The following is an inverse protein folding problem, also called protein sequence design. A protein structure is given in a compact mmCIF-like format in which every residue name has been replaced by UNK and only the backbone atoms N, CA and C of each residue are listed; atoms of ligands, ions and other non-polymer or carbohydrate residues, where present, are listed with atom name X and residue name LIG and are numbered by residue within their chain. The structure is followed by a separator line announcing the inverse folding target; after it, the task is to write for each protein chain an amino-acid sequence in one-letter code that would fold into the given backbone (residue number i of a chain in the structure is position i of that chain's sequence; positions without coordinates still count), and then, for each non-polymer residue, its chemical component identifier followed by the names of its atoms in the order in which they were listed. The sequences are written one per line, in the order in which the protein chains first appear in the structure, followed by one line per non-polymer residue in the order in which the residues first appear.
data_IF_864766996504
#
_entry.id   IF_864766996504
#
_cell.length_a   1.000
_cell.length_b   1.000
_cell.length_c   1.000
_cell.angle_alpha   90.00
_cell.angle_beta   90.00
_cell.angle_gamma   90.00
#
_symmetry.space_group_name_H-M   'P 1'
#
loop_
_entity.id
_entity.type
_entity.pdbx_description
1 polymer ?
#
# COMPACT_ATOMS: atom_id res chain seq x y z
N UNK A 1 -14.55 9.92 12.30
CA UNK A 1 -13.93 11.47 12.92
C UNK A 1 -13.56 11.98 10.71
N UNK A 2 -14.72 12.01 10.29
CA UNK A 2 -15.12 12.53 8.78
C UNK A 2 -14.34 14.24 8.06
N UNK A 3 -14.76 14.97 9.09
CA UNK A 3 -14.48 16.47 8.64
C UNK A 3 -12.90 16.51 9.08
N UNK A 4 -12.12 15.78 9.35
CA UNK A 4 -10.82 16.47 9.78
C UNK A 4 -9.65 15.95 8.74
N UNK A 5 -9.98 14.47 8.11
CA UNK A 5 -8.84 13.97 7.08
C UNK A 5 -9.14 14.51 5.86
N UNK A 6 -10.42 15.13 5.29
CA UNK A 6 -10.45 15.78 3.98
C UNK A 6 -9.53 17.26 4.14
N UNK A 7 -9.80 18.36 5.54
CA UNK A 7 -8.95 19.14 5.55
C UNK A 7 -7.65 18.82 5.66
N UNK A 8 -6.75 17.83 5.74
CA UNK A 8 -5.23 17.03 5.75
C UNK A 8 -4.66 16.62 4.33
N UNK A 9 -5.45 16.13 3.46
CA UNK A 9 -5.18 15.48 2.70
C UNK A 9 -5.24 17.03 1.38
N UNK A 10 -6.31 17.92 1.55
CA UNK A 10 -6.38 19.10 0.44
C UNK A 10 -5.31 19.95 1.12
N UNK A 11 -4.61 19.91 2.26
CA UNK A 11 -3.49 20.97 2.55
C UNK A 11 -2.14 19.97 1.95
N UNK A 12 -1.68 18.98 2.45
CA UNK A 12 -0.91 17.95 1.55
C UNK A 12 -0.85 18.38 0.27
N UNK A 13 -2.16 18.54 -0.83
CA UNK A 13 -2.12 18.54 -2.24
C UNK A 13 -2.14 19.87 -2.45
N UNK A 14 -2.13 21.04 -1.41
CA UNK A 14 -2.20 22.41 -1.84
C UNK A 14 -0.35 22.62 -1.65
N UNK A 15 -0.17 21.88 -0.76
CA UNK A 15 1.51 22.35 -0.29
C UNK A 15 2.58 21.04 -1.64
N UNK A 16 2.27 20.39 -1.78
CA UNK A 16 2.98 19.40 -2.77
C UNK A 16 2.83 20.52 -4.16
N UNK A 17 1.73 20.55 -4.65
CA UNK A 17 1.75 21.79 -5.37
C UNK A 17 2.30 23.43 -5.83
N UNK A 18 2.62 23.57 -4.39
CA UNK A 18 3.24 24.56 -3.89
C UNK A 18 5.00 24.62 -4.40
N UNK A 19 5.56 23.50 -3.62
CA UNK A 19 6.80 23.19 -3.72
C UNK A 19 6.74 22.71 -5.02
N UNK A 20 6.06 21.68 -5.79
CA UNK A 20 6.31 21.90 -7.09
C UNK A 20 6.60 22.96 -7.95
N UNK A 21 5.61 24.07 -7.78
CA UNK A 21 5.71 25.32 -8.62
C UNK A 21 7.05 25.91 -8.15
N UNK A 22 7.75 25.69 -7.00
CA UNK A 22 8.94 26.32 -6.56
C UNK A 22 9.88 25.61 -7.62
N UNK A 23 9.75 24.02 -7.43
CA UNK A 23 11.02 23.67 -8.39
C UNK A 23 11.12 23.84 -9.73
N UNK A 24 9.93 23.84 -10.01
CA UNK A 24 9.75 24.48 -11.43
C UNK A 24 10.25 25.27 -12.03
N UNK A 25 10.26 26.52 -11.21
CA UNK A 25 10.39 28.13 -11.21
C UNK A 25 11.95 27.98 -11.42
N UNK A 26 12.86 26.91 -10.37
CA UNK A 26 14.38 26.65 -9.75
C UNK A 26 14.92 26.15 -11.26
N UNK A 27 14.13 25.34 -11.46
CA UNK A 27 14.93 24.41 -12.67
C UNK A 27 15.09 25.52 -14.27
N UNK A 28 13.41 26.00 -14.75
CA UNK A 28 13.80 26.81 -15.87
C UNK A 28 14.60 28.14 -15.57
N UNK A 29 15.21 28.61 -14.27
CA UNK A 29 15.99 29.71 -14.18
C UNK A 29 17.22 29.05 -14.38
N UNK A 30 17.32 27.67 -14.72
CA UNK A 30 18.56 27.53 -14.92
C UNK A 30 18.70 27.50 -16.29
N UNK A 31 17.93 27.58 -17.43
CA UNK A 31 17.99 27.43 -18.85
C UNK A 31 17.90 25.99 -19.14
N UNK A 32 17.15 24.91 -18.52
CA UNK A 32 16.83 24.11 -18.70
C UNK A 32 15.70 24.13 -19.55
N UNK A 33 15.65 22.99 -20.48
CA UNK A 33 14.26 22.87 -21.42
C UNK A 33 13.15 22.98 -21.04
N UNK A 34 12.34 24.23 -21.74
CA UNK A 34 10.98 24.39 -20.66
C UNK A 34 10.28 23.19 -21.11
N UNK A 35 9.85 22.69 -21.93
CA UNK A 35 8.71 21.50 -22.54
C UNK A 35 9.02 20.24 -21.68
N UNK A 36 10.20 19.70 -21.18
CA UNK A 36 10.76 18.57 -20.84
C UNK A 36 10.86 19.35 -19.29
N UNK A 37 11.05 20.00 -18.69
CA UNK A 37 10.78 20.73 -17.52
C UNK A 37 8.97 20.19 -17.26
N UNK A 38 8.10 21.12 -17.79
CA UNK A 38 6.65 21.48 -17.57
C UNK A 38 6.45 19.97 -17.71
N UNK A 39 6.43 18.32 -18.36
CA UNK A 39 6.35 17.34 -18.35
C UNK A 39 7.02 16.74 -17.04
N UNK A 40 8.05 16.76 -16.73
CA UNK A 40 8.96 15.95 -15.69
C UNK A 40 8.09 16.94 -14.11
N UNK A 41 8.00 17.66 -14.16
CA UNK A 41 7.03 18.18 -13.09
C UNK A 41 5.87 18.12 -12.65
N UNK A 42 5.08 18.05 -13.72
CA UNK A 42 3.47 17.11 -13.76
C UNK A 42 3.68 15.33 -13.12
N UNK A 43 4.71 14.56 -13.96
CA UNK A 43 5.42 13.59 -13.46
C UNK A 43 5.58 13.42 -12.17
N UNK A 44 6.48 14.26 -11.86
CA UNK A 44 6.56 14.24 -10.07
C UNK A 44 5.33 14.33 -8.97
N UNK A 45 4.48 15.58 -9.55
CA UNK A 45 3.76 15.82 -9.21
C UNK A 45 2.62 14.71 -8.80
N UNK A 46 2.08 14.06 -10.10
CA UNK A 46 1.40 13.49 -10.16
C UNK A 46 1.69 12.12 -9.16
N UNK A 47 3.09 11.44 -9.51
CA UNK A 47 3.99 9.94 -9.14
C UNK A 47 3.83 10.72 -7.29
N UNK A 48 4.41 11.45 -7.03
CA UNK A 48 3.94 12.08 -5.56
C UNK A 48 2.71 12.00 -4.76
N UNK A 49 1.67 12.57 -5.33
CA UNK A 49 0.66 12.33 -5.35
C UNK A 49 -0.15 10.42 -4.73
N UNK A 50 0.13 10.01 -5.78
CA UNK A 50 -0.30 8.96 -5.99
C UNK A 50 0.35 7.96 -4.98
N UNK A 51 2.06 8.40 -4.87
CA UNK A 51 2.75 7.50 -4.27
C UNK A 51 2.48 7.42 -2.72
N UNK A 52 2.19 8.58 -2.29
CA UNK A 52 1.72 9.18 -0.99
C UNK A 52 0.43 8.56 -0.66
N UNK A 53 -0.72 8.46 -1.53
CA UNK A 53 -1.99 7.51 -1.31
C UNK A 53 -2.04 6.05 -1.20
N UNK A 54 -0.87 5.48 -2.23
CA UNK A 54 -0.73 3.63 -2.34
C UNK A 54 0.19 3.16 -0.62
N UNK A 55 1.12 4.19 -0.17
CA UNK A 55 1.78 4.17 0.85
C UNK A 55 0.76 4.24 2.31
N UNK A 56 -0.23 4.62 2.33
CA UNK A 56 -1.39 5.06 3.59
C UNK A 56 -1.91 4.00 2.50
N UNK A 57 -2.88 3.51 1.93
CA UNK A 57 -3.26 2.57 1.57
C UNK A 57 -2.38 0.86 1.62
N UNK A 58 -1.20 1.02 1.92
CA UNK A 58 -0.23 -0.36 2.24
C UNK A 58 -0.27 -0.37 3.80
N UNK A 59 0.28 0.85 4.39
CA UNK A 59 -0.01 1.37 5.71
C UNK A 59 -1.22 0.32 6.45
N UNK A 60 -2.75 0.87 6.58
CA UNK A 60 -3.98 0.62 6.37
C UNK A 60 -3.96 -0.41 7.04
N UNK A 61 -3.47 -1.23 5.46
CA UNK A 61 -3.58 -2.57 4.96
C UNK A 61 -2.73 -3.45 5.91
N UNK A 62 -1.79 -3.04 6.21
CA UNK A 62 -0.92 -3.81 7.16
C UNK A 62 -1.07 -3.57 8.69
N UNK A 63 -2.05 -2.77 8.76
CA UNK A 63 -2.28 -2.71 10.46
C UNK A 63 -3.92 -3.61 10.36
N UNK A 64 -4.35 -4.00 9.44
CA UNK A 64 -5.49 -4.41 9.58
C UNK A 64 -4.61 -6.13 9.56
N UNK A 65 -4.12 -6.29 8.63
CA UNK A 65 -3.41 -7.48 8.74
C UNK A 65 -2.75 -7.78 10.33
N UNK A 66 -1.96 -7.21 10.55
CA UNK A 66 -1.31 -7.31 12.17
C UNK A 66 -2.56 -7.77 13.15
N UNK A 67 -3.97 -7.33 13.24
CA UNK A 67 -4.67 -7.07 14.00
C UNK A 67 -4.92 -8.19 13.28
N UNK A 68 -5.55 -8.94 12.32
CA UNK A 68 -5.84 -9.98 12.23
C UNK A 68 -4.99 -10.92 12.85
N UNK A 69 -3.61 -11.52 12.49
CA UNK A 69 -3.15 -12.53 12.95
C UNK A 69 -3.29 -12.40 14.19
N UNK A 70 -3.45 -11.41 14.97
CA UNK A 70 -3.32 -11.50 16.90
C UNK A 70 -4.56 -12.01 16.97
N UNK A 71 -5.61 -11.65 16.68
CA UNK A 71 -6.76 -12.04 16.49
C UNK A 71 -6.99 -13.27 16.55
N UNK A 72 -6.49 -13.65 15.38
CA UNK A 72 -6.24 -15.53 14.95
C UNK A 72 -5.52 -16.11 15.81
N UNK A 73 -4.48 -15.98 16.29
CA UNK A 73 -4.00 -16.58 17.35
C UNK A 73 -4.74 -16.37 18.69
N UNK A 74 -5.30 -15.80 19.26
CA UNK A 74 -5.90 -15.28 20.40
C UNK A 74 -7.27 -16.92 20.16
N UNK A 75 -7.60 -16.75 19.15
CA UNK A 75 -8.97 -17.64 18.69
C UNK A 75 -8.38 -18.80 18.51
N UNK A 76 -7.69 -19.23 18.08
CA UNK A 76 -7.32 -20.49 17.96
C UNK A 76 -6.43 -21.47 19.34
N UNK A 77 -6.01 -20.06 20.46
CA UNK A 77 -6.16 -20.94 21.69
C UNK A 77 -7.16 -20.78 22.09
N UNK A 78 -8.08 -19.85 22.55
CA UNK A 78 -9.05 -20.15 23.49
C UNK A 78 -10.69 -20.61 23.14
N UNK A 79 -10.76 -20.63 21.91
CA UNK A 79 -12.27 -21.34 21.07
C UNK A 79 -12.49 -22.31 21.35
N UNK A 80 -12.15 -23.25 22.53
CA UNK A 80 -12.51 -24.52 23.20
C UNK A 80 -12.62 -24.12 24.50
N UNK A 81 -12.06 -23.13 25.03
CA UNK A 81 -12.44 -22.77 26.02
C UNK A 81 -13.73 -21.36 26.38
N UNK A 82 -13.86 -20.81 25.49
CA UNK A 82 -14.97 -19.84 25.80
C UNK A 82 -16.30 -20.15 25.20
N UNK A 83 -17.44 -19.47 25.75
CA UNK A 83 -18.64 -19.91 25.15
C UNK A 83 -18.97 -19.53 23.51
N UNK A 84 -19.69 -19.86 22.30
CA UNK A 84 -19.38 -20.23 20.91
C UNK A 84 -20.03 -18.90 20.73
N UNK A 85 -21.11 -18.11 21.48
CA UNK A 85 -21.45 -16.78 21.26
C UNK A 85 -20.29 -15.81 21.30
N UNK A 86 -19.17 -16.19 22.13
CA UNK A 86 -17.31 -15.69 22.24
C UNK A 86 -16.67 -15.70 21.15
N UNK A 87 -17.20 -16.76 20.76
CA UNK A 87 -16.12 -17.66 19.32
C UNK A 87 -16.77 -17.03 18.15
N UNK A 88 -18.21 -16.55 17.89
CA UNK A 88 -18.38 -15.29 16.35
C UNK A 88 -17.78 -14.36 17.17
N UNK A 89 -18.66 -13.69 18.22
CA UNK A 89 -17.75 -12.27 17.90
C UNK A 89 -16.40 -11.71 17.72
N UNK A 90 -15.67 -12.88 17.79
CA UNK A 90 -14.71 -13.08 17.58
C UNK A 90 -13.87 -13.06 15.87
N UNK A 91 -14.73 -14.10 15.59
CA UNK A 91 -14.78 -14.36 14.00
C UNK A 91 -15.22 -13.28 13.48
N UNK A 92 -16.38 -12.78 13.99
CA UNK A 92 -17.02 -11.29 13.23
C UNK A 92 -16.45 -10.25 12.78
N UNK A 93 -15.59 -10.41 14.05
CA UNK A 93 -14.27 -9.21 14.17
C UNK A 93 -13.13 -9.79 13.13
N UNK A 94 -12.58 -10.62 13.25
CA UNK A 94 -11.50 -11.01 12.31
C UNK A 94 -12.38 -11.02 11.21
N UNK A 95 -13.59 -11.14 10.24
CA UNK A 95 -13.59 -11.12 9.31
C UNK A 95 -13.48 -9.90 8.58
N UNK A 96 -13.78 -8.58 10.05
CA UNK A 96 -14.16 -6.90 9.47
C UNK A 96 -12.93 -6.51 9.44
N UNK A 97 -11.88 -7.52 9.64
CA UNK A 97 -10.26 -6.82 9.15
C UNK A 97 -9.95 -7.91 8.09
N UNK A 98 -10.36 -8.77 7.74
CA UNK A 98 -9.86 -9.31 6.31
C UNK A 98 -10.81 -8.80 5.01
N UNK A 99 -11.58 -7.81 5.30
CA UNK A 99 -12.37 -6.93 4.55
C UNK A 99 -11.39 -6.09 3.96
N UNK A 100 -10.58 -5.54 4.90
CA UNK A 100 -9.67 -4.32 4.52
C UNK A 100 -8.04 -4.46 4.46
N UNK A 101 -7.76 -5.41 4.11
CA UNK A 101 -5.93 -6.34 4.33
C UNK A 101 -5.97 -6.42 3.22
N UNK A 102 -6.27 -5.47 1.74
CA UNK A 102 -5.94 -5.35 0.77
C UNK A 102 -4.97 -4.74 0.14
N UNK A 103 -4.15 -4.67 -0.78
CA UNK A 103 -3.56 -4.00 -1.40
C UNK A 103 -2.63 -4.78 -2.20
N UNK A 104 -2.17 -3.93 -3.83
CA UNK A 104 -1.96 -4.48 -4.60
C UNK A 104 -0.25 -5.18 -4.68
N UNK A 105 0.75 -4.41 -3.44
CA UNK A 105 1.64 -4.96 -3.08
C UNK A 105 1.74 -6.05 -1.88
N UNK A 106 0.26 -6.25 -1.68
CA UNK A 106 0.18 -7.40 -0.54
C UNK A 106 -0.74 -8.43 -0.69
N UNK A 107 -1.48 -9.07 0.16
CA UNK A 107 -2.78 -9.65 -0.18
C UNK A 107 -3.66 -8.89 -1.41
N UNK A 108 -3.95 -9.41 -2.67
CA UNK A 108 -4.79 -8.83 -3.34
C UNK A 108 -6.00 -9.60 -3.28
N UNK A 109 -7.40 -8.62 -3.61
CA UNK A 109 -8.29 -8.40 -3.48
C UNK A 109 -8.85 -9.63 -4.75
N UNK A 110 -8.18 -9.87 -5.62
CA UNK A 110 -8.40 -11.06 -6.52
C UNK A 110 -7.76 -12.37 -5.72
N UNK A 111 -7.42 -12.55 -4.74
CA UNK A 111 -6.18 -13.31 -4.76
C UNK A 111 -7.24 -14.74 -4.63
N UNK A 112 -7.35 -15.85 -5.34
CA UNK A 112 -7.98 -17.07 -4.86
C UNK A 112 -8.27 -17.88 -4.01
N UNK A 113 -6.87 -17.54 -2.96
CA UNK A 113 -6.32 -18.60 -2.43
C UNK A 113 -7.45 -17.99 -0.57
N UNK A 114 -6.65 -16.47 -0.93
CA UNK A 114 -7.41 -15.80 0.34
C UNK A 114 -8.58 -16.12 0.27
N UNK A 115 -8.96 -15.35 -1.35
CA UNK A 115 -11.03 -15.22 -1.03
C UNK A 115 -11.69 -16.78 -0.93
N UNK A 116 -10.94 -17.57 -1.13
CA UNK A 116 -11.73 -18.88 -0.73
C UNK A 116 -12.05 -18.85 0.53
N UNK A 117 -10.62 -18.70 1.23
CA UNK A 117 -10.25 -18.68 2.96
C UNK A 117 -11.10 -17.98 3.62
N UNK A 118 -11.03 -16.60 2.86
CA UNK A 118 -12.38 -15.50 3.48
C UNK A 118 -13.79 -15.69 3.78
N UNK A 119 -14.23 -16.19 2.58
CA UNK A 119 -15.54 -16.58 2.05
C UNK A 119 -16.05 -17.63 2.82
N UNK A 120 -14.77 -18.71 3.23
CA UNK A 120 -15.32 -19.85 4.15
C UNK A 120 -15.52 -19.58 5.14
N UNK A 121 -14.17 -18.56 6.07
CA UNK A 121 -14.46 -17.98 7.45
C UNK A 121 -16.02 -16.88 7.56
N UNK A 122 -16.22 -16.56 6.77
CA UNK A 122 -17.72 -15.74 6.72
C UNK A 122 -19.04 -16.66 6.67
N UNK A 123 -18.40 -17.70 5.65
CA UNK A 123 -19.94 -18.24 5.76
C UNK A 123 -20.33 -19.28 7.24
N UNK A 124 -19.08 -19.46 8.00
CA UNK A 124 -18.69 -20.05 8.89
C UNK A 124 -19.30 -19.26 10.24
N UNK A 125 -19.19 -18.10 10.04
CA UNK A 125 -19.53 -17.16 10.94
C UNK A 125 -20.96 -16.93 10.89
N UNK A 126 -21.70 -16.77 9.99
CA UNK A 126 -23.09 -17.14 9.28
C UNK A 126 -23.88 -18.00 10.08
N UNK A 127 -22.91 -19.22 9.74
CA UNK A 127 -24.21 -20.51 10.40
C UNK A 127 -23.20 -21.03 11.36
N UNK A 128 -23.08 -20.05 12.78
CA UNK A 128 -22.34 -20.71 13.99
C UNK A 128 -22.42 -21.92 14.56
N UNK A 129 -23.79 -21.48 14.73
CA UNK A 129 -25.18 -22.91 15.28
C UNK A 129 -25.02 -23.85 14.77
N UNK A 130 -24.20 -24.70 13.48
CA UNK A 130 -24.27 -25.65 12.98
C UNK A 130 -22.75 -26.12 12.91
N UNK A 131 -22.32 -25.16 13.19
CA UNK A 131 -20.20 -25.68 12.70
C UNK A 131 -19.76 -26.61 13.94
N UNK A 132 -19.07 -27.50 13.52
CA UNK A 132 -17.93 -28.04 14.14
C UNK A 132 -16.79 -27.44 14.50
N UNK A 133 -15.99 -26.77 15.59
CA UNK A 133 -15.29 -26.17 15.51
C UNK A 133 -13.46 -26.85 14.90
N UNK A 134 -13.41 -28.08 14.70
CA UNK A 134 -12.61 -28.37 14.23
C UNK A 134 -12.42 -27.87 12.70
N UNK A 135 -13.66 -27.98 12.08
CA UNK A 135 -13.71 -26.89 10.57
C UNK A 135 -13.15 -25.95 10.77
N UNK A 136 -13.79 -25.21 11.60
CA UNK A 136 -13.67 -24.06 11.63
C UNK A 136 -12.09 -23.27 12.33
N UNK A 137 -11.39 -24.33 13.01
CA UNK A 137 -10.08 -24.39 13.25
C UNK A 137 -8.96 -24.78 12.08
N UNK A 138 -9.26 -25.78 10.77
CA UNK A 138 -8.58 -25.90 10.36
C UNK A 138 -8.59 -25.21 9.04
N UNK A 139 -10.00 -23.78 8.54
CA UNK A 139 -10.20 -22.43 8.16
C UNK A 139 -9.10 -21.72 8.92
N UNK A 140 -9.01 -21.52 10.26
CA UNK A 140 -8.32 -20.13 11.01
C UNK A 140 -6.32 -20.97 10.52
N UNK A 141 -5.87 -22.42 10.58
CA UNK A 141 -5.14 -22.52 10.18
C UNK A 141 -4.64 -22.32 8.50
N UNK A 142 -5.47 -22.23 7.62
CA UNK A 142 -5.38 -22.30 6.28
C UNK A 142 -4.92 -20.60 6.46
N UNK A 143 -6.03 -19.39 6.89
CA UNK A 143 -6.10 -18.24 7.09
C UNK A 143 -4.36 -18.11 7.23
N UNK A 144 -4.13 -18.63 8.87
CA UNK A 144 -2.51 -18.52 9.37
C UNK A 144 -1.48 -18.46 8.45
N UNK A 145 -1.36 -19.32 7.86
CA UNK A 145 -0.15 -19.99 6.36
C UNK A 145 -0.58 -19.17 5.98
N UNK A 146 -1.18 -18.61 5.13
CA UNK A 146 -1.26 -17.17 4.03
C UNK A 146 -0.94 -15.74 4.69
N UNK A 147 -1.60 -15.74 5.99
CA UNK A 147 -0.81 -14.54 6.69
C UNK A 147 0.55 -13.98 7.20
N UNK A 148 1.08 -15.56 7.43
CA UNK A 148 2.51 -15.82 7.37
C UNK A 148 3.43 -15.59 6.56
N UNK A 149 3.00 -16.22 5.14
CA UNK A 149 3.82 -16.19 4.06
C UNK A 149 4.47 -14.89 3.46
N UNK A 150 3.06 -13.98 3.63
CA UNK A 150 3.20 -12.43 3.55
C UNK A 150 3.80 -11.63 4.17
N UNK A 151 4.41 -12.18 5.58
CA UNK A 151 5.20 -11.83 6.89
C UNK A 151 6.36 -10.96 6.24
N UNK A 152 7.36 -11.57 5.63
CA UNK A 152 8.34 -11.32 4.96
C UNK A 152 8.37 -10.43 3.72
N UNK A 153 7.56 -9.79 3.37
CA UNK A 153 7.51 -8.95 2.39
C UNK A 153 7.93 -7.72 2.46
N UNK A 154 8.88 -7.25 1.87
CA UNK A 154 9.10 -5.91 1.98
C UNK A 154 8.52 -5.01 1.05
N UNK A 155 7.85 -3.57 1.98
CA UNK A 155 7.50 -2.62 0.83
C UNK A 155 7.93 -2.24 0.16
N UNK A 156 7.57 -1.65 -1.00
CA UNK A 156 7.96 -1.12 -2.45
C UNK A 156 8.36 0.13 -2.32
N UNK A 157 9.10 0.67 -2.95
CA UNK A 157 9.19 2.69 -3.34
C UNK A 157 7.99 2.55 -3.68
N UNK A 158 7.05 3.75 -2.83
CA UNK A 158 5.92 3.62 -3.49
C UNK A 158 5.82 4.77 -4.54
N UNK A 159 6.90 6.21 -4.66
CA UNK A 159 7.23 6.92 -5.85
C UNK A 159 7.56 6.10 -7.10
N UNK A 160 8.14 5.29 -6.79
CA UNK A 160 8.21 4.24 -8.12
C UNK A 160 7.10 3.41 -8.63
N UNK A 161 6.51 2.83 -7.20
CA UNK A 161 5.00 2.24 -8.17
C UNK A 161 4.22 3.38 -8.58
N UNK A 162 3.81 4.39 -7.92
CA UNK A 162 2.84 5.08 -8.37
C UNK A 162 3.58 5.43 -9.65
N UNK A 163 4.71 6.04 -10.09
CA UNK A 163 5.07 6.30 -11.50
C UNK A 163 4.59 5.23 -12.67
N UNK A 164 5.29 3.88 -11.87
CA UNK A 164 4.90 2.75 -13.13
C UNK A 164 3.66 2.22 -13.53
N UNK A 165 2.23 3.14 -12.35
CA UNK A 165 1.09 2.95 -12.31
C UNK A 165 0.54 4.01 -13.30
N UNK A 166 1.51 4.97 -13.67
CA UNK A 166 0.50 6.04 -14.47
C UNK A 166 1.12 6.00 -15.96
N UNK A 167 1.71 5.20 -16.02
CA UNK A 167 2.74 4.57 -17.64
C UNK A 167 2.48 3.67 -17.85
N UNK A 168 2.05 2.81 -17.26
CA UNK A 168 1.58 1.24 -17.59
C UNK A 168 0.36 1.09 -17.93
N UNK A 169 -0.45 0.35 -18.98
CA UNK A 169 -2.00 0.70 -19.26
C UNK A 169 -2.21 -1.32 -18.55
N UNK A 170 -1.22 -1.66 -18.37
CA UNK A 170 -1.70 -2.85 -17.55
C UNK A 170 -0.68 -3.34 -16.52
N UNK A 171 -0.57 -3.02 -15.12
CA UNK A 171 -0.08 -3.41 -13.65
C UNK A 171 0.61 -4.73 -14.36
N UNK A 172 1.77 -5.56 -13.72
CA UNK A 172 2.31 -6.62 -13.80
C UNK A 172 2.55 -6.93 -12.38
N UNK A 173 3.02 -5.81 -11.96
CA UNK A 173 3.37 -5.72 -10.42
C UNK A 173 3.33 -6.75 -9.64
N UNK A 174 1.85 -6.84 -9.43
CA UNK A 174 0.78 -7.78 -8.85
C UNK A 174 0.86 -9.62 -9.28
N UNK A 175 1.93 -10.11 -10.33
CA UNK A 175 2.88 -11.02 -10.98
C UNK A 175 3.58 -11.73 -10.01
N UNK A 176 4.59 -10.30 -9.98
CA UNK A 176 5.87 -10.18 -9.43
C UNK A 176 6.35 -10.86 -8.10
N UNK A 177 7.12 -11.81 -7.67
CA UNK A 177 7.71 -11.62 -6.39
C UNK A 177 8.14 -10.45 -5.61
N UNK A 178 7.84 -10.40 -4.83
CA UNK A 178 8.56 -9.56 -3.66
C UNK A 178 9.75 -8.92 -3.81
N UNK A 179 10.74 -9.30 -4.08
CA UNK A 179 12.10 -8.58 -4.43
C UNK A 179 12.40 -8.57 -5.36
N UNK A 180 11.79 -9.50 -6.61
CA UNK A 180 12.29 -9.09 -7.71
C UNK A 180 11.31 -7.69 -8.48
N UNK A 181 10.38 -7.28 -7.83
CA UNK A 181 8.94 -6.53 -8.24
C UNK A 181 9.67 -5.13 -7.52
N UNK A 182 10.01 -4.83 -6.35
CA UNK A 182 10.93 -3.77 -5.59
C UNK A 182 11.97 -3.47 -6.63
N UNK A 183 12.98 -4.36 -6.96
CA UNK A 183 13.79 -4.29 -7.94
C UNK A 183 13.58 -3.63 -9.20
N UNK A 184 12.61 -4.36 -9.96
CA UNK A 184 12.08 -3.90 -11.06
C UNK A 184 11.56 -2.19 -11.45
N UNK A 185 10.45 -2.02 -10.19
CA UNK A 185 9.97 -0.70 -10.01
C UNK A 185 11.18 0.43 -9.81
N UNK A 186 12.28 0.53 -8.75
CA UNK A 186 13.63 1.44 -8.71
C UNK A 186 14.32 1.84 -10.09
N UNK A 187 14.77 0.36 -10.49
CA UNK A 187 15.20 0.77 -11.83
C UNK A 187 14.30 1.25 -13.01
N UNK A 188 12.95 0.99 -13.03
CA UNK A 188 11.95 1.96 -13.73
C UNK A 188 12.10 2.90 -13.64
N UNK A 189 11.99 3.66 -12.59
CA UNK A 189 11.81 5.00 -12.15
C UNK A 189 12.90 5.06 -11.95
N UNK A 190 14.29 4.85 -12.11
CA UNK A 190 15.55 5.60 -12.09
C UNK A 190 15.71 6.07 -13.78
N UNK A 191 15.53 5.34 -14.92
CA UNK A 191 15.71 4.77 -16.17
C UNK A 191 14.71 6.23 -16.55
N UNK A 192 13.34 5.88 -16.45
CA UNK A 192 12.40 6.95 -17.11
C UNK A 192 12.40 8.47 -16.45
N UNK A 193 12.45 8.34 -15.26
CA UNK A 193 12.50 9.89 -14.57
C UNK A 193 13.84 10.24 -14.10
N UNK A 194 14.51 9.53 -13.00
CA UNK A 194 14.77 10.12 -12.08
C UNK A 194 16.51 10.13 -12.40
N UNK A 195 16.98 9.48 -13.32
CA UNK A 195 18.37 9.96 -13.95
C UNK A 195 18.06 11.27 -13.96
N UNK A 196 17.66 11.55 -15.53
CA UNK A 196 17.49 12.96 -15.82
C UNK A 196 17.36 14.02 -15.29
N UNK A 197 15.92 13.97 -14.31
CA UNK A 197 15.04 14.91 -13.30
C UNK A 197 16.43 15.15 -11.84
N UNK A 198 17.09 14.37 -11.61
CA UNK A 198 18.40 14.04 -10.20
C UNK A 198 19.67 15.05 -10.81
N UNK A 199 19.81 15.02 -12.25
CA UNK A 199 21.01 15.34 -12.78
C UNK A 199 20.54 16.87 -12.78
N UNK A 200 19.21 17.01 -13.43
CA UNK A 200 18.71 18.68 -13.61
C UNK A 200 18.60 19.30 -12.56
N UNK A 201 18.04 18.49 -11.70
CA UNK A 201 17.88 19.29 -10.07
C UNK A 201 19.20 19.53 -9.50
N UNK A 202 20.32 18.69 -9.69
CA UNK A 202 22.06 18.90 -9.03
C UNK A 202 22.56 20.26 -9.82
N UNK A 203 22.35 19.93 -11.10
CA UNK A 203 23.19 21.03 -11.70
C UNK A 203 21.95 22.57 -11.48
N UNK A 204 20.66 22.73 -11.30
CA UNK A 204 19.87 23.80 -10.85
C UNK A 204 20.43 24.30 -9.72
N UNK A 205 21.38 23.34 -8.60
CA UNK A 205 21.34 23.51 -7.63
C UNK A 205 20.01 23.83 -6.33
N UNK A 206 19.07 22.46 -6.92
CA UNK A 206 17.85 22.28 -6.22
C UNK A 206 17.66 20.27 -5.82
N UNK A 207 18.95 20.06 -6.00
CA UNK A 207 18.74 18.59 -5.87
C UNK A 207 18.31 17.68 -3.97
N UNK A 208 19.07 18.96 -3.23
CA UNK A 208 18.49 18.69 -1.91
C UNK A 208 16.81 18.73 -1.64
N UNK A 209 16.67 19.85 -2.16
CA UNK A 209 15.01 20.10 -2.28
C UNK A 209 13.99 19.07 -2.87
N UNK A 210 14.73 18.65 -4.08
CA UNK A 210 14.06 17.21 -4.66
C UNK A 210 14.20 15.98 -3.67
N UNK A 211 15.11 15.52 -3.50
CA UNK A 211 15.26 14.65 -2.18
C UNK A 211 14.55 14.64 -1.37
N UNK A 212 14.17 15.78 -0.85
CA UNK A 212 13.26 16.09 0.47
C UNK A 212 12.08 16.32 0.32
N UNK A 213 11.23 16.53 -0.90
CA UNK A 213 10.42 16.39 -1.78
C UNK A 213 9.74 14.47 -1.39
N UNK A 214 10.69 13.94 -2.13
CA UNK A 214 10.45 12.52 -2.23
C UNK A 214 10.32 12.30 -0.83
N UNK A 215 11.18 12.46 0.02
CA UNK A 215 11.04 11.59 1.53
C UNK A 215 10.10 11.97 2.10
N UNK A 216 9.39 13.20 2.62
CA UNK A 216 8.28 13.89 3.21
C UNK A 216 7.10 14.02 2.52
N UNK A 217 6.67 13.14 0.92
CA UNK A 217 5.56 12.80 0.58
C UNK A 217 5.53 11.31 0.69
N UNK A 218 6.89 10.82 0.09
CA UNK A 218 6.38 8.79 0.41
C UNK A 218 6.75 8.25 1.62
N UNK A 219 7.69 9.02 2.41
CA UNK A 219 8.26 8.18 3.84
C UNK A 219 8.26 8.42 4.90
N UNK A 220 7.50 9.95 5.00
CA UNK A 220 7.06 10.77 6.23
C UNK A 220 5.92 10.07 6.72
#
# INVERSE_FOLDING_TARGET
MIFGEKTEEQKRVAELTREVKELRKELLASKLDKKQVEVQMKELKDALELGGNLRQGYVDSQEHMAVARRGLINMMEDMNEIPIDDVKRDLDRLNGHLDQIFHECSIREDDPDFKSTADGLKNMAANMDKINLIMLRSELENLQALLEDTSEWRSPNFFALAYYLQHEEESKVGEMENEFRNSFLERYLEEHLMESLAMEANYAGCGEKLEYMIQHYIYA
#
